data_IF_240786652946
#
_entry.id   IF_240786652946
#
_cell.length_a   1.000
_cell.length_b   1.000
_cell.length_c   1.000
_cell.angle_alpha   90.00
_cell.angle_beta   90.00
_cell.angle_gamma   90.00
#
_symmetry.space_group_name_H-M   'P 1'
#
loop_
_entity.id
_entity.type
_entity.pdbx_description
1 polymer ?
#
# COMPACT_ATOMS: atom_id res chain seq x y z
N UNK A 1 -15.54 -0.60 24.89
CA UNK A 1 -16.72 -1.18 24.90
C UNK A 1 -17.81 0.01 24.68
N UNK A 2 -18.35 -0.04 23.08
CA UNK A 2 -19.36 1.23 22.88
C UNK A 2 -17.99 1.62 21.47
N UNK A 3 -18.74 1.28 20.08
CA UNK A 3 -18.10 1.65 18.96
C UNK A 3 -19.31 1.67 18.32
N UNK A 4 -20.48 2.78 18.52
CA UNK A 4 -21.96 3.15 17.94
C UNK A 4 -22.06 2.98 16.21
N UNK A 5 -22.47 1.79 15.76
CA UNK A 5 -22.92 1.32 14.54
C UNK A 5 -23.70 2.79 13.85
N UNK A 6 -23.22 3.91 13.53
CA UNK A 6 -24.19 4.96 12.77
C UNK A 6 -24.14 4.39 11.63
N UNK A 7 -25.09 3.50 11.35
CA UNK A 7 -25.69 3.32 9.75
C UNK A 7 -26.43 4.52 9.24
N UNK A 8 -25.75 5.51 8.88
CA UNK A 8 -26.52 6.31 8.05
C UNK A 8 -25.75 6.46 6.21
N UNK A 9 -26.55 5.69 5.63
CA UNK A 9 -27.00 6.53 4.09
C UNK A 9 -25.95 6.97 3.21
N UNK A 10 -25.39 6.17 2.87
CA UNK A 10 -24.52 6.34 1.14
C UNK A 10 -25.57 4.68 0.42
N UNK A 11 -26.84 4.39 -0.10
CA UNK A 11 -27.01 3.31 -0.34
C UNK A 11 -26.51 3.01 -1.84
N UNK A 12 -26.32 1.72 -1.72
CA UNK A 12 -26.03 1.36 -3.24
C UNK A 12 -27.02 0.73 -3.89
N UNK A 13 -26.82 2.26 -4.44
CA UNK A 13 -28.32 2.08 -5.34
C UNK A 13 -28.27 3.02 -6.85
N UNK A 14 -27.74 2.85 -8.04
CA UNK A 14 -27.25 3.36 -9.31
C UNK A 14 -28.57 3.24 -9.46
N UNK A 15 -28.43 5.30 -9.80
CA UNK A 15 -29.35 5.88 -11.07
C UNK A 15 -29.49 6.21 -12.06
N UNK A 16 -29.54 5.20 -12.85
CA UNK A 16 -29.52 5.23 -14.28
C UNK A 16 -29.51 4.22 -15.64
N UNK A 17 -31.18 4.06 -15.27
CA UNK A 17 -32.09 3.63 -16.71
C UNK A 17 -32.68 4.33 -17.00
N UNK A 18 -31.86 5.38 -18.28
CA UNK A 18 -32.33 5.90 -19.06
C UNK A 18 -32.15 5.87 -20.80
N UNK A 19 -33.05 5.33 -21.27
CA UNK A 19 -32.91 5.35 -22.45
C UNK A 19 -32.40 6.40 -23.87
N UNK A 20 -30.98 6.35 -24.24
CA UNK A 20 -30.95 6.95 -25.94
C UNK A 20 -29.53 6.99 -25.88
N UNK A 21 -29.06 6.42 -27.01
CA UNK A 21 -27.93 6.09 -27.75
C UNK A 21 -26.58 7.63 -27.20
N UNK A 22 -25.63 6.52 -26.32
CA UNK A 22 -24.07 7.18 -26.00
C UNK A 22 -23.33 5.96 -26.22
N UNK A 23 -22.67 5.34 -26.98
CA UNK A 23 -21.84 4.07 -26.82
C UNK A 23 -20.70 5.04 -26.01
N UNK A 24 -20.17 5.51 -24.95
CA UNK A 24 -19.17 6.39 -23.94
C UNK A 24 -18.93 4.55 -22.83
N UNK A 25 -17.92 4.59 -23.42
CA UNK A 25 -17.34 3.36 -22.40
C UNK A 25 -17.09 3.84 -20.39
N UNK A 26 -18.29 3.48 -20.12
CA UNK A 26 -18.44 3.69 -18.62
C UNK A 26 -17.13 3.40 -17.27
N UNK A 27 -15.45 4.06 -17.57
CA UNK A 27 -15.40 3.79 -16.58
C UNK A 27 -14.75 2.83 -15.94
N UNK A 28 -14.75 1.58 -16.75
CA UNK A 28 -14.02 0.73 -16.51
C UNK A 28 -12.78 0.65 -16.58
N UNK A 29 -12.02 0.96 -15.30
CA UNK A 29 -10.96 0.43 -15.11
C UNK A 29 -10.27 -0.37 -14.85
N UNK A 30 -9.27 -0.78 -15.50
CA UNK A 30 -9.01 -2.80 -15.67
C UNK A 30 -8.83 -2.68 -13.75
N UNK A 31 -8.90 -4.35 -14.01
CA UNK A 31 -8.77 -4.84 -12.82
C UNK A 31 -7.56 -4.74 -12.22
N UNK A 32 -6.27 -4.59 -13.01
CA UNK A 32 -5.49 -4.96 -12.53
C UNK A 32 -4.34 -3.60 -12.29
N UNK A 33 -5.50 -2.27 -12.74
CA UNK A 33 -5.00 -1.34 -11.92
C UNK A 33 -5.72 -0.93 -10.83
N UNK A 34 -6.81 -1.36 -10.59
CA UNK A 34 -7.31 -1.15 -9.03
C UNK A 34 -6.63 -2.36 -8.07
N UNK A 35 -5.90 -3.25 -8.63
CA UNK A 35 -5.14 -4.42 -7.35
C UNK A 35 -4.01 -3.27 -7.52
N UNK A 36 -3.20 -3.12 -8.02
CA UNK A 36 -2.19 -2.07 -8.18
C UNK A 36 -2.34 -0.71 -7.22
N UNK A 37 -3.26 -0.12 -7.26
CA UNK A 37 -3.56 1.01 -5.79
C UNK A 37 -3.58 0.40 -4.84
N UNK A 38 -4.16 -0.35 -4.71
CA UNK A 38 -4.12 -1.03 -3.45
C UNK A 38 -3.15 -1.67 -2.66
N UNK A 39 -2.28 -1.90 -3.53
CA UNK A 39 -0.78 -2.62 -3.30
C UNK A 39 0.24 -1.63 -2.92
N UNK A 40 -0.07 -0.64 -3.64
CA UNK A 40 1.06 0.92 -3.35
C UNK A 40 0.27 1.35 -2.19
N UNK A 41 -0.73 1.49 -1.92
CA UNK A 41 -1.21 2.18 -0.74
C UNK A 41 -0.88 0.87 0.59
N UNK A 42 -0.97 -0.25 0.58
CA UNK A 42 -0.56 -1.17 1.79
C UNK A 42 1.12 -0.85 1.66
N UNK A 43 1.95 -0.73 0.65
CA UNK A 43 3.05 -0.86 1.02
C UNK A 43 3.44 0.80 1.50
N UNK A 44 2.75 2.13 1.15
CA UNK A 44 3.27 2.80 1.74
C UNK A 44 2.50 3.27 3.60
N UNK A 45 1.71 2.81 4.10
CA UNK A 45 0.56 2.52 4.97
C UNK A 45 2.39 1.33 6.08
N UNK A 46 2.31 0.04 5.47
CA UNK A 46 3.63 -0.26 5.90
C UNK A 46 4.96 0.47 6.19
N UNK A 47 5.30 1.07 5.10
CA UNK A 47 6.67 2.42 5.48
C UNK A 47 5.86 3.32 6.67
N UNK A 48 4.63 3.85 6.54
CA UNK A 48 4.87 5.10 7.41
C UNK A 48 4.21 4.64 9.14
N UNK A 49 3.61 2.98 8.93
CA UNK A 49 3.46 2.49 10.51
C UNK A 49 3.88 1.18 11.06
N UNK A 50 5.24 1.23 10.25
CA UNK A 50 5.75 0.01 10.67
C UNK A 50 5.16 -1.64 11.01
N UNK A 51 4.04 -1.59 9.90
CA UNK A 51 3.39 -2.88 10.23
C UNK A 51 3.29 -3.70 9.03
N UNK A 52 2.68 -4.78 8.96
CA UNK A 52 2.90 -5.93 7.74
C UNK A 52 1.71 -5.48 7.09
N UNK A 53 1.55 -6.03 5.91
CA UNK A 53 0.98 -5.79 4.68
C UNK A 53 -0.61 -6.29 5.18
N UNK A 54 -0.96 -7.08 6.14
CA UNK A 54 -2.04 -7.85 6.45
C UNK A 54 -2.97 -6.78 7.39
N UNK A 55 -2.07 -6.08 8.02
CA UNK A 55 -2.59 -5.51 8.83
C UNK A 55 -2.60 -3.95 8.13
N UNK A 56 -2.12 -3.82 7.17
CA UNK A 56 -1.71 -2.23 6.20
C UNK A 56 -3.15 -2.70 5.87
N UNK A 57 -3.45 -3.79 5.17
CA UNK A 57 -5.08 -3.75 3.88
C UNK A 57 -6.04 -3.82 4.90
N UNK A 58 -6.03 -4.58 6.24
CA UNK A 58 -7.13 -4.34 7.35
C UNK A 58 -7.87 -2.91 7.52
N UNK A 59 -6.56 -2.24 7.49
CA UNK A 59 -7.71 -0.58 7.66
C UNK A 59 -7.58 0.12 6.50
N UNK A 60 -7.03 -0.19 5.30
CA UNK A 60 -7.95 0.31 4.33
C UNK A 60 -9.76 -0.33 4.66
N UNK A 61 -9.54 -1.56 4.19
CA UNK A 61 -11.12 -2.10 4.27
C UNK A 61 -11.51 -1.49 5.84
N UNK A 62 -11.16 -1.26 6.91
CA UNK A 62 -11.90 -0.83 8.02
C UNK A 62 -12.40 0.47 7.71
N UNK A 63 -11.37 1.35 6.68
CA UNK A 63 -11.85 2.76 6.38
C UNK A 63 -13.15 2.42 5.39
N UNK A 64 -12.99 1.67 4.34
CA UNK A 64 -14.13 1.27 3.16
C UNK A 64 -15.49 1.02 4.10
N UNK A 65 -15.57 0.00 5.44
CA UNK A 65 -16.70 -0.46 5.13
C UNK A 65 -17.17 0.74 6.69
N UNK A 66 -16.09 1.39 7.38
CA UNK A 66 -16.72 2.56 8.32
C UNK A 66 -17.71 3.97 7.49
N UNK A 67 -17.28 4.14 6.47
CA UNK A 67 -17.37 5.56 5.28
C UNK A 67 -18.34 5.14 4.13
N UNK A 68 -18.44 3.62 4.21
CA UNK A 68 -18.91 2.77 3.01
C UNK A 68 -18.46 3.70 1.64
N UNK A 69 -17.05 4.15 2.04
CA UNK A 69 -16.88 4.38 -0.02
C UNK A 69 -15.67 3.21 -0.25
N UNK A 70 -15.82 3.67 -1.33
CA UNK A 70 -14.83 1.73 -2.43
C UNK A 70 -13.58 2.03 -1.46
N UNK A 71 -13.22 1.04 -1.60
CA UNK A 71 -11.84 0.97 -1.16
C UNK A 71 -10.83 1.28 -1.90
N UNK A 72 -10.89 1.67 -3.64
CA UNK A 72 -9.90 1.89 -4.28
C UNK A 72 -9.80 3.45 -4.29
N UNK A 73 -10.64 3.87 -4.01
CA UNK A 73 -10.99 5.40 -3.84
C UNK A 73 -10.07 5.74 -2.38
N UNK A 74 -10.04 5.03 -1.41
CA UNK A 74 -9.54 5.11 -0.04
C UNK A 74 -8.28 4.97 -0.44
N UNK A 75 -7.55 3.85 -1.36
CA UNK A 75 -6.56 3.67 -1.72
C UNK A 75 -5.66 5.08 -2.01
N UNK A 76 -6.21 5.48 -3.17
CA UNK A 76 -6.27 6.48 -4.03
C UNK A 76 -5.89 7.91 -3.39
N UNK A 77 -6.70 8.20 -2.32
CA UNK A 77 -6.81 9.43 -1.76
C UNK A 77 -5.89 8.79 -0.77
N UNK A 78 -5.62 7.94 0.44
CA UNK A 78 -4.42 7.76 1.52
C UNK A 78 -2.91 8.17 0.33
N UNK A 79 -2.65 7.17 -0.83
CA UNK A 79 -1.65 7.45 -1.41
C UNK A 79 -1.05 8.65 -2.02
N UNK A 80 -2.22 9.69 -2.24
CA UNK A 80 -2.00 11.01 -2.77
C UNK A 80 -1.53 11.94 -1.56
N UNK A 81 -2.53 11.67 -0.20
CA UNK A 81 -2.33 12.66 1.29
C UNK A 81 -0.82 12.09 1.37
N UNK A 82 -0.28 11.14 1.96
CA UNK A 82 1.07 10.51 1.78
C UNK A 82 2.35 11.18 1.61
N UNK A 83 1.99 11.39 0.05
CA UNK A 83 3.10 12.03 -0.85
C UNK A 83 2.83 13.34 -0.62
N UNK A 84 1.75 14.23 -0.42
CA UNK A 84 1.89 15.09 -0.12
C UNK A 84 2.24 15.71 1.04
N UNK A 85 2.41 14.73 2.02
CA UNK A 85 2.65 14.96 3.66
C UNK A 85 4.22 14.82 3.43
N UNK A 86 5.02 13.60 2.36
CA UNK A 86 6.26 13.92 2.28
C UNK A 86 6.97 14.57 1.94
N UNK A 87 6.57 15.35 1.06
CA UNK A 87 6.72 16.52 0.44
C UNK A 87 6.91 17.88 0.89
N UNK A 88 6.07 17.75 1.78
CA UNK A 88 6.22 18.91 3.42
C UNK A 88 6.97 18.75 4.47
N UNK A 89 7.09 17.24 4.62
CA UNK A 89 7.97 16.84 5.58
C UNK A 89 9.33 17.35 5.90
N UNK A 90 10.20 17.22 7.18
CA UNK A 90 11.22 17.53 7.18
C UNK A 90 12.61 17.15 6.91
N UNK A 91 13.37 17.97 5.78
CA UNK A 91 14.76 17.62 5.12
C UNK A 91 15.67 16.53 6.17
N UNK A 92 15.70 16.03 6.85
CA UNK A 92 16.03 15.30 8.04
C UNK A 92 15.57 13.82 7.36
N UNK A 93 14.39 13.64 7.35
CA UNK A 93 13.25 12.42 6.94
C UNK A 93 13.88 11.66 5.55
N UNK A 94 13.99 12.77 4.81
CA UNK A 94 14.14 12.46 3.26
C UNK A 94 15.62 12.38 3.45
N UNK A 95 16.76 12.89 3.55
CA UNK A 95 18.18 11.90 3.78
C UNK A 95 18.59 11.07 4.74
N UNK A 96 17.74 10.62 5.60
CA UNK A 96 17.82 8.80 6.05
C UNK A 96 17.05 8.12 5.28
N UNK A 97 16.02 8.35 4.46
CA UNK A 97 15.95 7.80 3.07
C UNK A 97 16.57 7.12 2.00
N UNK A 98 17.01 8.80 1.73
CA UNK A 98 18.10 8.49 0.34
C UNK A 98 19.48 7.70 0.93
N UNK A 99 19.83 7.38 2.64
CA UNK A 99 20.82 7.12 2.31
C UNK A 99 20.34 5.58 2.61
N UNK A 100 19.71 5.25 2.57
CA UNK A 100 18.73 3.85 3.21
C UNK A 100 18.98 3.07 1.51
N UNK A 101 18.28 4.08 0.90
CA UNK A 101 18.43 3.68 -0.66
C UNK A 101 19.64 3.66 -1.61
N UNK A 102 20.12 4.64 -0.99
CA UNK A 102 21.74 4.63 -1.77
C UNK A 102 22.70 3.19 -1.30
N UNK A 103 22.70 2.95 0.15
CA UNK A 103 23.38 2.27 0.67
C UNK A 103 22.90 0.77 0.57
N UNK A 104 21.92 0.41 0.35
CA UNK A 104 21.28 -1.02 0.17
C UNK A 104 21.61 -1.85 -0.29
N UNK A 105 22.90 -1.34 -1.80
CA UNK A 105 23.46 -2.42 -2.51
C UNK A 105 24.29 -3.06 -0.96
N UNK A 106 25.21 -2.44 -0.81
CA UNK A 106 26.49 -2.67 0.28
C UNK A 106 25.72 -3.99 1.24
N UNK A 107 24.15 -3.33 2.22
CA UNK A 107 23.91 -4.28 2.40
C UNK A 107 23.53 -5.56 1.85
N UNK A 108 23.32 -5.74 0.44
CA UNK A 108 22.69 -7.03 -0.77
C UNK A 108 24.19 -7.45 -0.25
N UNK A 109 24.99 -7.12 -0.79
CA UNK A 109 26.80 -7.69 -1.27
C UNK A 109 27.14 -8.17 0.44
N UNK A 110 26.66 -7.75 1.36
CA UNK A 110 27.77 -8.29 2.91
C UNK A 110 26.62 -9.39 3.42
N UNK A 111 25.49 -9.56 2.90
CA UNK A 111 24.70 -10.50 3.28
C UNK A 111 24.72 -11.70 2.19
N UNK A 112 24.79 -11.31 0.95
CA UNK A 112 25.47 -12.26 0.07
C UNK A 112 26.81 -13.58 0.47
N UNK A 113 27.99 -12.44 0.46
CA UNK A 113 29.31 -12.77 1.46
C UNK A 113 29.10 -13.47 2.60
N UNK A 114 28.14 -13.23 3.50
CA UNK A 114 28.37 -13.69 4.58
C UNK A 114 27.61 -15.05 4.48
N UNK A 115 26.10 -15.47 3.81
CA UNK A 115 25.75 -16.52 2.75
C UNK A 115 26.77 -17.72 2.55
N UNK A 116 28.03 -17.18 1.37
CA UNK A 116 28.65 -18.25 0.71
C UNK A 116 30.01 -18.26 1.79
N UNK A 117 30.45 -17.29 3.16
CA UNK A 117 31.17 -17.52 3.83
C UNK A 117 30.72 -18.86 4.89
N UNK A 118 28.98 -18.79 5.45
CA UNK A 118 28.26 -19.98 6.18
C UNK A 118 28.45 -21.35 4.98
N UNK A 119 28.47 -21.25 3.84
CA UNK A 119 28.79 -22.40 2.92
C UNK A 119 29.27 -22.97 3.15
N UNK A 120 30.93 -22.13 3.35
CA UNK A 120 31.92 -22.99 3.00
C UNK A 120 32.32 -23.72 4.16
N UNK A 121 32.03 -23.09 5.30
CA UNK A 121 31.84 -23.71 7.26
C UNK A 121 31.45 -25.20 7.17
N UNK A 122 29.86 -25.23 6.54
CA UNK A 122 29.05 -26.54 6.57
C UNK A 122 30.12 -27.65 5.36
N UNK A 123 30.91 -27.28 4.43
CA UNK A 123 31.68 -27.56 3.54
C UNK A 123 32.89 -28.53 4.26
N UNK A 124 33.34 -28.16 5.24
CA UNK A 124 34.68 -28.20 5.86
C UNK A 124 34.57 -29.93 6.98
N UNK A 125 33.17 -29.92 7.54
CA UNK A 125 33.26 -31.04 8.74
C UNK A 125 32.83 -32.67 8.13
N UNK A 126 33.05 -33.09 6.80
CA UNK A 126 32.79 -34.55 6.03
C UNK A 126 34.52 -34.80 5.83
N UNK A 127 35.40 -34.11 5.87
CA UNK A 127 36.91 -35.02 5.43
C UNK A 127 37.39 -35.69 6.72
#
# INVERSE_FOLDING_TARGET
MQFERQRLGIACSDPGHGRSDDNEPTGAFPYDATRAVIEQAKGMLMFVYGIDADEAFLRLREQSQQHNVKLRLIAQQVSADLVDLARTSSPQRRMQHDLLLRTAHQRISDAATKQAGAEAELGGHLA
#
